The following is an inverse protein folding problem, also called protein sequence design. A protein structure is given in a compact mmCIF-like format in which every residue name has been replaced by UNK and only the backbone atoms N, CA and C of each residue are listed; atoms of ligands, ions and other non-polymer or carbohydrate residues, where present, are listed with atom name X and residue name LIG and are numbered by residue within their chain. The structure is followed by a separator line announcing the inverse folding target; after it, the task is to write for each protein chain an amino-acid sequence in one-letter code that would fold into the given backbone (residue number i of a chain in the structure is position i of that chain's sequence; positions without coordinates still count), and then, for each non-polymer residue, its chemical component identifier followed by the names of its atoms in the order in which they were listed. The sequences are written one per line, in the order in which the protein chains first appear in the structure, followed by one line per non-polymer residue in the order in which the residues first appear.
data_IF_897684172607
#
_entry.id   IF_897684172607
#
_cell.length_a   1.000
_cell.length_b   1.000
_cell.length_c   1.000
_cell.angle_alpha   90.00
_cell.angle_beta   90.00
_cell.angle_gamma   90.00
#
_symmetry.space_group_name_H-M   'P 1'
#
loop_
_entity.id
_entity.type
_entity.pdbx_description
1 polymer ?
#
# COMPACT_ATOMS: atom_id res chain seq x y z
N UNK A 1 -19.49 45.64 15.79
CA UNK A 1 -18.71 45.00 16.46
C UNK A 1 -18.92 43.55 16.78
N UNK A 2 -20.84 43.53 17.40
CA UNK A 2 -21.30 42.69 17.53
C UNK A 2 -21.45 41.25 16.41
N UNK A 3 -21.76 41.44 15.16
CA UNK A 3 -22.14 40.85 13.68
C UNK A 3 -20.96 40.27 13.67
N UNK A 4 -19.67 41.21 13.73
CA UNK A 4 -18.07 40.05 13.29
C UNK A 4 -17.38 38.84 14.66
N UNK A 5 -17.97 39.52 15.58
CA UNK A 5 -17.77 38.37 16.78
C UNK A 5 -18.31 36.97 16.46
N UNK A 6 -19.62 36.82 16.01
CA UNK A 6 -20.96 36.36 15.64
C UNK A 6 -19.86 35.40 14.57
N UNK A 7 -19.75 36.20 13.30
CA UNK A 7 -18.90 35.30 12.20
C UNK A 7 -17.92 35.07 12.44
N UNK A 8 -16.75 35.64 12.60
CA UNK A 8 -16.16 34.75 13.65
C UNK A 8 -16.20 33.69 14.49
N UNK A 9 -16.79 33.54 15.48
CA UNK A 9 -17.47 32.07 15.93
C UNK A 9 -17.81 30.99 15.35
N UNK A 10 -18.56 31.46 14.12
CA UNK A 10 -19.13 30.61 13.13
C UNK A 10 -17.69 29.82 12.45
N UNK A 11 -16.73 30.39 12.15
CA UNK A 11 -15.61 30.23 11.60
C UNK A 11 -14.93 29.19 12.28
N UNK A 12 -14.64 29.40 13.56
CA UNK A 12 -14.18 28.31 14.72
C UNK A 12 -14.90 26.98 14.77
N UNK A 13 -16.13 27.17 14.72
CA UNK A 13 -17.26 25.71 15.09
C UNK A 13 -16.60 24.97 13.45
N UNK A 14 -16.70 25.80 12.51
CA UNK A 14 -16.17 25.11 11.28
C UNK A 14 -14.67 24.56 11.01
N UNK A 15 -14.34 24.01 12.38
CA UNK A 15 -13.00 23.23 12.42
C UNK A 15 -13.58 21.96 11.68
N UNK A 16 -12.71 21.36 10.59
CA UNK A 16 -12.90 20.03 10.40
C UNK A 16 -12.13 19.32 11.78
N UNK A 17 -13.37 18.33 12.41
CA UNK A 17 -12.27 17.51 13.37
C UNK A 17 -11.61 16.85 12.43
N UNK A 18 -10.03 17.07 12.05
CA UNK A 18 -9.06 16.69 11.57
C UNK A 18 -8.65 15.21 12.62
N UNK A 19 -9.78 14.04 12.12
CA UNK A 19 -9.17 12.87 12.69
C UNK A 19 -7.90 13.01 11.98
N UNK A 20 -6.88 12.55 12.51
CA UNK A 20 -5.75 12.70 12.37
C UNK A 20 -5.60 11.06 11.36
N UNK A 21 -5.96 11.50 10.67
CA UNK A 21 -5.72 10.10 9.11
C UNK A 21 -4.04 10.75 8.88
N UNK A 22 -3.17 9.88 9.01
CA UNK A 22 -1.61 10.55 8.73
C UNK A 22 -2.15 10.27 7.39
N UNK A 23 -0.91 11.48 6.70
CA UNK A 23 -0.84 11.88 5.42
C UNK A 23 -0.77 10.86 4.89
N UNK A 24 -1.43 10.14 3.83
CA UNK A 24 -0.91 8.63 3.11
C UNK A 24 0.15 9.77 2.30
N UNK A 25 1.38 8.86 2.30
CA UNK A 25 2.39 9.40 0.94
C UNK A 25 1.85 9.51 -0.70
N UNK A 26 1.71 10.55 -0.79
CA UNK A 26 0.90 10.74 -2.21
C UNK A 26 1.32 9.22 -3.51
N UNK A 27 2.44 8.62 -3.14
CA UNK A 27 2.98 7.77 -4.46
C UNK A 27 2.24 6.33 -4.04
N UNK A 28 1.30 6.49 -2.78
CA UNK A 28 0.33 5.19 -2.60
C UNK A 28 -1.28 5.73 -2.72
N UNK A 29 -1.33 6.76 -3.41
CA UNK A 29 -2.89 7.32 -3.54
C UNK A 29 -3.57 6.44 -5.07
N UNK A 30 -2.58 6.11 -6.21
CA UNK A 30 -3.27 5.49 -7.23
C UNK A 30 -3.47 4.17 -6.71
N UNK A 31 -2.86 3.75 -5.66
CA UNK A 31 -2.91 1.85 -4.83
C UNK A 31 -3.91 1.77 -4.69
N UNK A 32 -4.47 2.73 -3.52
CA UNK A 32 -5.30 2.51 -2.67
C UNK A 32 -7.04 2.78 -3.11
N UNK A 33 -6.73 4.22 -4.15
CA UNK A 33 -7.89 4.07 -5.20
C UNK A 33 -8.31 2.57 -5.73
N UNK A 34 -7.86 1.58 -6.45
CA UNK A 34 -7.91 0.63 -7.18
C UNK A 34 -8.07 -0.09 -6.07
N UNK A 35 -7.51 -0.64 -5.06
CA UNK A 35 -7.82 -1.34 -3.76
C UNK A 35 -9.40 -1.12 -3.50
N UNK A 36 -9.39 -0.18 -2.93
CA UNK A 36 -10.56 0.98 -2.58
C UNK A 36 -12.00 0.20 -3.43
N UNK A 37 -11.47 0.23 -4.62
CA UNK A 37 -12.50 -0.01 -5.96
C UNK A 37 -12.97 -1.28 -5.84
N UNK A 38 -11.54 -2.29 -6.34
CA UNK A 38 -11.72 -3.85 -5.67
C UNK A 38 -13.01 -4.11 -4.65
N UNK A 39 -13.05 -3.45 -3.76
CA UNK A 39 -13.81 -3.65 -2.36
C UNK A 39 -13.08 -3.31 -1.31
N UNK A 40 -12.13 -3.17 -1.24
CA UNK A 40 -11.08 -2.99 0.03
C UNK A 40 -11.76 -1.45 0.87
N UNK A 41 -11.61 -2.11 2.43
CA UNK A 41 -12.00 -0.93 3.75
C UNK A 41 -10.77 0.08 3.30
N UNK A 42 -10.86 1.35 3.10
CA UNK A 42 -10.29 2.31 2.91
C UNK A 42 -9.92 2.59 4.44
N UNK A 43 -10.21 2.62 5.39
CA UNK A 43 -9.61 2.62 6.66
C UNK A 43 -8.73 1.48 7.37
N UNK A 44 -8.82 0.35 6.71
CA UNK A 44 -7.98 -0.90 6.78
C UNK A 44 -6.77 -0.48 6.35
N UNK A 45 -7.19 0.27 4.64
CA UNK A 45 -5.76 0.46 3.67
C UNK A 45 -5.27 1.61 4.11
N UNK A 46 -5.28 2.79 4.80
CA UNK A 46 -4.84 3.90 5.07
C UNK A 46 -3.73 3.08 6.36
N UNK A 47 -4.34 2.31 7.55
CA UNK A 47 -3.52 1.39 8.52
C UNK A 47 -2.36 0.87 7.94
N UNK A 48 -2.71 0.05 6.91
CA UNK A 48 -1.46 -0.01 6.00
C UNK A 48 -0.60 0.33 5.90
N UNK A 49 -1.31 1.54 5.08
CA UNK A 49 0.15 2.51 4.31
C UNK A 49 0.52 3.65 5.20
N UNK A 50 0.43 3.35 6.52
CA UNK A 50 0.82 4.43 7.40
C UNK A 50 1.59 3.88 8.41
N UNK A 51 1.74 2.68 8.48
CA UNK A 51 2.11 1.78 9.52
C UNK A 51 3.42 1.77 9.52
N UNK A 52 4.52 3.03 10.77
CA UNK A 52 5.63 3.16 10.19
C UNK A 52 6.42 1.56 10.22
N UNK A 53 5.86 0.07 10.59
CA UNK A 53 6.68 -0.90 10.38
C UNK A 53 6.77 -1.33 9.23
N UNK A 54 5.93 -0.95 8.12
CA UNK A 54 6.04 -0.59 6.92
C UNK A 54 7.04 0.10 5.87
N UNK A 55 7.92 0.12 6.18
CA UNK A 55 9.40 0.67 5.85
C UNK A 55 9.15 0.13 4.14
N UNK A 56 9.19 1.31 3.37
CA UNK A 56 9.22 1.40 1.97
C UNK A 56 10.79 0.73 1.43
N UNK A 57 10.80 -0.32 0.67
CA UNK A 57 11.94 -1.12 0.54
C UNK A 57 12.05 -0.91 -1.28
N UNK A 58 12.51 -0.34 -2.02
CA UNK A 58 12.27 0.15 -3.26
C UNK A 58 13.40 -0.61 -3.97
N UNK A 59 14.36 -1.59 -3.71
CA UNK A 59 14.65 -2.81 -4.15
C UNK A 59 13.77 -3.97 -4.31
N UNK A 60 12.94 -3.99 -3.01
CA UNK A 60 12.03 -5.37 -3.27
C UNK A 60 10.43 -4.83 -4.41
N UNK A 61 10.35 -3.54 -4.41
CA UNK A 61 9.44 -3.39 -4.89
C UNK A 61 9.81 -2.89 -6.89
N UNK A 62 11.30 -2.80 -6.51
CA UNK A 62 11.61 -3.30 -8.23
C UNK A 62 11.49 -4.58 -9.37
N UNK A 63 10.67 -4.78 -10.16
CA UNK A 63 10.78 -5.96 -11.05
C UNK A 63 12.04 -6.39 -11.92
N UNK A 64 12.68 -6.85 -10.72
CA UNK A 64 14.42 -7.46 -11.94
C UNK A 64 13.91 -7.88 -13.43
N UNK A 65 14.04 -6.94 -14.03
CA UNK A 65 14.39 -6.40 -15.81
C UNK A 65 15.32 -7.14 -16.18
N UNK A 66 16.67 -6.73 -14.96
CA UNK A 66 18.08 -7.54 -15.42
C UNK A 66 18.62 -8.65 -15.25
N UNK A 67 17.74 -9.46 -14.23
CA UNK A 67 18.02 -11.46 -14.56
C UNK A 67 17.57 -11.78 -15.59
N UNK A 68 18.56 -11.69 -16.80
CA UNK A 68 17.74 -12.86 -17.76
C UNK A 68 17.49 -14.67 -17.39
N UNK A 69 16.54 -15.06 -17.13
CA UNK A 69 16.31 -15.92 -16.56
C UNK A 69 17.24 -17.30 -17.26
N UNK A 70 18.12 -17.71 -16.89
CA UNK A 70 19.12 -18.53 -17.64
C UNK A 70 18.69 -20.09 -17.23
N UNK A 71 18.44 -20.45 -17.88
CA UNK A 71 18.14 -22.18 -18.11
C UNK A 71 18.51 -23.17 -17.26
N UNK A 72 19.90 -22.70 -17.11
CA UNK A 72 20.89 -23.68 -16.31
C UNK A 72 20.37 -23.62 -14.76
N UNK A 73 19.14 -22.31 -14.23
CA UNK A 73 18.53 -22.37 -13.07
C UNK A 73 17.93 -22.65 -12.59
N UNK A 74 17.26 -23.58 -13.49
CA UNK A 74 15.76 -24.49 -13.32
C UNK A 74 16.05 -25.81 -13.50
N UNK A 75 17.33 -26.33 -14.19
CA UNK A 75 17.67 -28.29 -14.23
C UNK A 75 17.35 -28.49 -13.17
N UNK A 76 17.84 -28.14 -11.97
CA UNK A 76 17.59 -28.51 -10.43
C UNK A 76 16.31 -29.33 -10.58
N UNK A 77 15.22 -28.62 -10.65
CA UNK A 77 13.58 -28.70 -10.58
C UNK A 77 13.23 -29.74 -11.82
N UNK A 78 14.20 -29.81 -13.01
CA UNK A 78 13.63 -30.76 -14.08
C UNK A 78 14.30 -32.33 -13.55
N UNK A 79 15.25 -32.59 -12.36
CA UNK A 79 15.12 -33.75 -11.84
C UNK A 79 14.14 -34.85 -12.07
N UNK A 80 14.30 -35.81 -12.41
CA UNK A 80 13.20 -36.80 -12.16
C UNK A 80 13.00 -37.31 -10.56
N UNK A 81 13.78 -37.00 -9.55
CA UNK A 81 13.60 -36.91 -8.60
C UNK A 81 12.57 -35.41 -8.05
N UNK A 82 12.79 -34.48 -8.16
CA UNK A 82 12.27 -33.21 -8.38
C UNK A 82 10.68 -33.30 -8.74
N UNK A 83 10.54 -33.94 -10.04
CA UNK A 83 9.43 -34.25 -10.42
C UNK A 83 8.43 -35.12 -9.94
N UNK A 84 8.95 -36.19 -9.33
CA UNK A 84 8.21 -37.19 -8.11
C UNK A 84 7.99 -36.91 -6.84
N UNK A 85 8.58 -35.92 -6.33
CA UNK A 85 8.29 -34.88 -5.41
C UNK A 85 7.12 -34.41 -5.64
N UNK A 86 7.14 -33.44 -7.01
CA UNK A 86 5.77 -32.12 -7.21
C UNK A 86 5.03 -33.28 -7.60
N UNK A 87 4.18 -34.48 -7.64
CA UNK A 87 3.23 -35.20 -7.85
C UNK A 87 2.79 -35.36 -6.63
N UNK A 88 3.75 -35.50 -5.31
CA UNK A 88 3.28 -35.96 -3.81
C UNK A 88 2.36 -34.75 -3.54
N UNK A 89 2.92 -33.69 -4.39
CA UNK A 89 2.31 -32.59 -2.80
C UNK A 89 0.70 -32.27 -3.18
#
# INVERSE_FOLDING_TARGET
MKVLVVIFLLFLAASPHANNIPEIPGDYQPLIDRLTGDGFDPGFLLKIFTDDRAEVIPDRMMISLGSPEKGEWYVQFLSPESILLAKNF
#
